data_IF_676372560340
#
_entry.id   IF_676372560340
#
_cell.length_a   1.000
_cell.length_b   1.000
_cell.length_c   1.000
_cell.angle_alpha   90.00
_cell.angle_beta   90.00
_cell.angle_gamma   90.00
#
_symmetry.space_group_name_H-M   'P 1'
#
loop_
_entity.id
_entity.type
_entity.pdbx_description
1 polymer ?
#
# COMPACT_ATOMS: atom_id res chain seq x y z
N UNK A 1 -15.08 -32.80 -16.49
CA UNK A 1 -14.90 -31.45 -16.25
C UNK A 1 -15.66 -30.86 -15.40
N UNK A 2 -17.05 -30.40 -16.33
CA UNK A 2 -17.77 -29.49 -15.28
C UNK A 2 -18.47 -30.12 -13.97
N UNK A 3 -18.93 -31.36 -13.88
CA UNK A 3 -19.11 -32.28 -12.49
C UNK A 3 -18.09 -32.42 -12.24
N UNK A 4 -17.09 -32.40 -12.54
CA UNK A 4 -15.94 -32.97 -11.33
C UNK A 4 -15.14 -31.45 -10.70
N UNK A 5 -14.82 -30.25 -11.53
CA UNK A 5 -14.86 -29.33 -11.24
C UNK A 5 -16.04 -28.56 -9.97
N UNK A 6 -17.12 -28.88 -9.91
CA UNK A 6 -18.00 -28.80 -9.11
C UNK A 6 -17.83 -29.39 -8.00
N UNK A 7 -17.64 -30.74 -8.11
CA UNK A 7 -17.78 -31.56 -6.81
C UNK A 7 -16.21 -31.06 -6.32
N UNK A 8 -14.96 -30.49 -7.04
CA UNK A 8 -14.10 -30.22 -6.35
C UNK A 8 -13.83 -28.76 -5.63
N UNK A 9 -15.08 -27.53 -6.24
CA UNK A 9 -15.19 -26.45 -5.92
C UNK A 9 -16.21 -26.60 -4.56
N UNK A 10 -16.82 -27.58 -4.20
CA UNK A 10 -17.55 -27.79 -3.34
C UNK A 10 -17.37 -28.42 -2.03
N UNK A 11 -15.80 -28.91 -2.20
CA UNK A 11 -15.03 -29.53 -1.11
C UNK A 11 -14.84 -28.59 -0.41
N UNK A 12 -15.55 -28.39 0.54
CA UNK A 12 -15.58 -27.21 1.92
C UNK A 12 -14.17 -26.57 1.98
N UNK A 13 -13.05 -26.94 2.62
CA UNK A 13 -11.40 -26.42 1.88
C UNK A 13 -11.36 -25.42 0.99
N UNK A 14 -11.91 -25.87 -0.08
CA UNK A 14 -11.79 -24.35 -1.05
C UNK A 14 -12.36 -23.44 -1.28
N UNK A 15 -13.46 -23.83 -0.75
CA UNK A 15 -14.75 -22.53 -0.81
C UNK A 15 -14.79 -21.24 0.44
N UNK A 16 -14.41 -22.32 1.45
CA UNK A 16 -14.48 -21.44 2.84
C UNK A 16 -12.81 -20.98 2.60
N UNK A 17 -11.73 -21.19 2.21
CA UNK A 17 -10.44 -20.61 1.85
C UNK A 17 -10.73 -19.39 0.80
N UNK A 18 -11.44 -19.46 -0.19
CA UNK A 18 -11.81 -18.15 -1.12
C UNK A 18 -12.65 -17.17 -0.26
N UNK A 19 -13.51 -17.88 0.41
CA UNK A 19 -14.22 -16.26 1.15
C UNK A 19 -13.46 -15.92 2.73
N UNK A 20 -12.29 -16.77 3.03
CA UNK A 20 -11.52 -16.14 3.97
C UNK A 20 -10.92 -15.30 3.28
N UNK A 21 -9.92 -15.56 1.88
CA UNK A 21 -9.31 -14.67 0.93
C UNK A 21 -9.94 -13.38 0.71
N UNK A 22 -11.45 -13.43 0.16
CA UNK A 22 -11.71 -12.55 -0.25
C UNK A 22 -12.15 -11.52 0.86
N UNK A 23 -12.74 -12.00 2.18
CA UNK A 23 -13.00 -10.98 3.00
C UNK A 23 -11.96 -10.27 3.48
N UNK A 24 -10.99 -11.17 3.67
CA UNK A 24 -9.70 -10.25 4.02
C UNK A 24 -8.93 -9.62 3.81
N UNK A 25 -9.01 -9.97 1.92
CA UNK A 25 -8.40 -8.64 0.65
C UNK A 25 -9.28 -7.42 0.78
N UNK A 26 -10.94 -7.66 1.36
CA UNK A 26 -11.45 -6.50 1.20
C UNK A 26 -11.72 -5.67 2.89
N UNK A 27 -11.59 -6.48 3.65
CA UNK A 27 -11.12 -5.63 4.92
C UNK A 27 -9.71 -5.13 5.24
N UNK A 28 -9.06 -5.45 4.51
CA UNK A 28 -7.66 -4.75 4.26
C UNK A 28 -7.52 -3.28 3.75
N UNK A 29 -8.59 -3.06 2.37
CA UNK A 29 -8.94 -2.41 1.72
C UNK A 29 -9.78 -1.21 2.83
N UNK A 30 -10.30 -1.25 4.00
CA UNK A 30 -10.99 -0.76 4.83
C UNK A 30 -10.38 -0.35 6.07
N UNK A 31 -9.07 -0.67 6.44
CA UNK A 31 -8.35 -0.53 7.21
C UNK A 31 -7.14 0.72 6.43
N UNK A 32 -6.69 -0.16 5.24
CA UNK A 32 -6.40 0.52 4.38
C UNK A 32 -6.62 2.18 4.07
N UNK A 33 -7.53 2.37 3.78
CA UNK A 33 -8.34 3.50 3.98
C UNK A 33 -8.54 4.38 5.04
N UNK A 34 -8.68 3.92 6.36
CA UNK A 34 -8.81 4.26 7.34
C UNK A 34 -7.69 4.62 8.31
N UNK A 35 -6.54 4.11 7.64
CA UNK A 35 -5.12 4.67 7.93
C UNK A 35 -4.69 5.96 6.92
N UNK A 36 -4.66 5.52 5.52
CA UNK A 36 -4.40 6.59 4.81
C UNK A 36 -5.60 7.87 4.80
N UNK A 37 -6.57 7.76 4.95
CA UNK A 37 -7.62 8.98 4.67
C UNK A 37 -8.11 9.62 5.90
N UNK A 38 -7.65 8.46 7.11
CA UNK A 38 -8.28 9.36 8.85
C UNK A 38 -7.29 9.61 9.61
N UNK A 39 -6.29 8.48 9.50
CA UNK A 39 -4.63 8.60 10.36
C UNK A 39 -3.77 9.41 9.78
N UNK A 40 -3.75 9.27 8.69
CA UNK A 40 -2.20 9.79 8.13
C UNK A 40 -2.69 11.41 7.65
N UNK A 41 -3.71 12.24 7.67
CA UNK A 41 -3.70 13.33 7.34
C UNK A 41 -3.43 14.27 8.57
N UNK A 42 -4.16 13.93 9.62
CA UNK A 42 -3.06 14.36 11.12
C UNK A 42 -1.79 14.54 11.59
N UNK A 43 -1.19 12.98 11.06
CA UNK A 43 0.04 12.88 11.34
C UNK A 43 0.78 13.34 10.33
N UNK A 44 0.51 13.55 9.04
CA UNK A 44 1.32 14.84 7.96
C UNK A 44 1.61 16.35 8.34
N UNK A 45 -0.19 16.62 8.94
CA UNK A 45 -0.17 18.05 9.54
C UNK A 45 0.97 17.85 10.84
N UNK A 46 1.24 16.93 11.59
CA UNK A 46 1.91 17.33 12.60
C UNK A 46 3.54 17.37 12.37
N UNK A 47 3.72 16.42 11.29
CA UNK A 47 5.24 16.20 10.93
C UNK A 47 5.41 17.43 9.65
N UNK A 48 4.47 18.73 9.73
CA UNK A 48 5.11 19.62 8.53
C UNK A 48 4.58 19.52 7.74
N UNK A 49 4.06 18.69 7.01
CA UNK A 49 3.76 18.38 5.30
C UNK A 49 5.17 17.33 4.86
N UNK A 50 5.96 16.74 5.44
CA UNK A 50 7.03 16.10 5.39
C UNK A 50 6.21 14.81 4.33
N UNK A 51 6.56 15.33 2.80
CA UNK A 51 6.15 14.24 2.02
C UNK A 51 7.55 13.94 1.64
N UNK A 52 7.93 12.44 1.92
CA UNK A 52 8.93 11.71 1.67
C UNK A 52 8.89 10.97 0.23
N UNK A 53 7.89 11.31 -0.70
CA UNK A 53 7.39 10.88 -1.86
C UNK A 53 8.70 11.79 -2.84
N UNK A 54 9.22 12.81 -2.27
CA UNK A 54 10.04 13.93 -3.27
C UNK A 54 11.45 13.80 -2.71
N UNK A 55 11.98 12.69 -2.10
CA UNK A 55 13.11 11.95 -1.76
C UNK A 55 13.68 10.98 -2.86
N UNK A 56 14.20 10.91 -4.00
CA UNK A 56 14.48 10.06 -4.58
C UNK A 56 16.23 11.16 -5.39
N UNK A 57 16.71 9.57 -5.66
CA UNK A 57 17.68 10.23 -7.33
C UNK A 57 17.61 10.13 -8.20
N UNK A 58 17.98 10.93 -9.00
CA UNK A 58 17.97 10.93 -10.75
C UNK A 58 19.24 9.93 -10.69
N UNK A 59 19.36 9.06 -11.61
CA UNK A 59 20.45 8.42 -12.06
C UNK A 59 21.10 8.98 -13.50
N UNK A 60 20.44 10.03 -13.92
CA UNK A 60 21.17 10.82 -14.82
C UNK A 60 22.27 11.80 -14.23
N UNK A 61 22.44 12.27 -12.86
CA UNK A 61 23.19 13.52 -12.28
C UNK A 61 22.57 14.68 -12.36
N UNK A 62 21.39 14.83 -12.77
CA UNK A 62 20.90 16.26 -13.05
C UNK A 62 19.50 16.54 -11.44
N UNK A 63 19.18 17.22 -10.97
CA UNK A 63 18.72 17.76 -10.14
C UNK A 63 17.07 17.97 -10.66
N UNK A 64 16.26 17.49 -10.18
CA UNK A 64 14.57 17.48 -10.58
C UNK A 64 14.01 17.96 -9.23
N UNK A 65 13.12 18.94 -9.08
CA UNK A 65 11.97 19.31 -8.15
C UNK A 65 11.18 18.27 -7.73
N UNK A 66 10.78 17.36 -8.74
CA UNK A 66 10.01 16.10 -8.54
C UNK A 66 10.24 14.65 -8.90
N UNK A 67 10.05 13.72 -8.08
CA UNK A 67 9.82 12.57 -9.23
C UNK A 67 8.79 12.36 -11.08
N UNK A 68 8.01 13.28 -10.36
CA UNK A 68 7.05 13.03 -11.55
C UNK A 68 8.03 14.31 -12.86
N UNK A 69 8.57 15.10 -11.97
CA UNK A 69 9.10 15.81 -13.51
C UNK A 69 10.72 15.31 -14.27
N UNK A 70 11.74 13.78 -13.22
CA UNK A 70 12.05 13.15 -13.64
C UNK A 70 11.72 12.23 -14.12
N UNK A 71 10.87 11.56 -13.96
CA UNK A 71 9.74 10.81 -14.79
C UNK A 71 9.41 10.93 -16.25
N UNK A 72 8.92 12.07 -16.24
CA UNK A 72 8.36 12.84 -17.72
C UNK A 72 9.79 13.35 -18.20
N UNK A 73 10.91 13.04 -17.88
CA UNK A 73 12.10 13.65 -18.63
C UNK A 73 12.88 12.13 -19.20
N UNK A 74 11.98 11.04 -18.50
CA UNK A 74 12.65 9.69 -19.23
C UNK A 74 13.57 9.12 -18.59
N UNK A 75 14.14 9.88 -16.82
CA UNK A 75 15.38 9.41 -16.36
C UNK A 75 14.74 8.51 -15.29
N UNK A 76 15.42 7.13 -15.14
CA UNK A 76 15.43 6.28 -13.78
C UNK A 76 15.55 7.00 -12.78
N UNK A 77 14.71 6.58 -11.49
CA UNK A 77 14.38 7.48 -10.46
C UNK A 77 15.00 6.33 -9.52
N UNK A 78 15.47 6.49 -8.93
CA UNK A 78 15.39 5.47 -7.51
C UNK A 78 14.95 6.43 -6.24
N UNK A 79 13.20 6.27 -5.88
CA UNK A 79 12.66 6.60 -5.26
C UNK A 79 12.86 6.25 -3.37
N UNK A 80 13.47 6.49 -3.12
CA UNK A 80 14.10 5.36 -1.70
C UNK A 80 12.98 6.51 -0.84
N UNK A 81 12.52 7.50 -1.11
CA UNK A 81 11.98 8.25 -0.42
C UNK A 81 10.08 7.77 -0.48
N UNK A 82 9.44 7.13 -1.09
CA UNK A 82 8.49 6.68 -1.59
C UNK A 82 8.61 4.82 -0.69
N UNK A 83 9.58 4.37 -1.01
CA UNK A 83 10.00 3.49 0.03
C UNK A 83 9.81 3.72 1.97
N UNK A 84 10.89 4.80 2.24
CA UNK A 84 10.17 4.84 3.36
C UNK A 84 8.81 5.15 3.69
N UNK A 85 8.14 5.98 3.35
CA UNK A 85 6.95 6.45 3.17
C UNK A 85 5.97 5.11 3.45
N UNK A 86 6.14 4.22 2.43
CA UNK A 86 5.46 2.85 2.38
C UNK A 86 5.83 1.85 3.88
N UNK A 87 7.11 2.14 3.89
CA UNK A 87 7.02 1.29 5.69
C UNK A 87 6.72 2.36 6.95
N UNK A 88 6.25 3.66 6.71
CA UNK A 88 6.00 4.34 7.89
C UNK A 88 4.34 4.02 7.64
N UNK A 89 3.85 4.22 6.78
CA UNK A 89 3.00 3.38 6.13
C UNK A 89 1.91 2.29 6.88
N UNK A 90 2.86 1.31 6.84
CA UNK A 90 2.98 0.12 6.71
C UNK A 90 2.78 0.18 8.27
N UNK A 91 3.77 0.99 9.45
CA UNK A 91 4.07 0.36 10.64
C UNK A 91 2.24 1.42 11.05
N UNK A 92 2.12 1.90 10.66
CA UNK A 92 0.74 2.84 11.33
C UNK A 92 -0.34 1.94 10.86
N UNK A 93 0.06 1.49 10.12
CA UNK A 93 -1.35 0.54 9.40
C UNK A 93 -1.53 -0.63 10.47
N UNK A 94 -0.32 -1.42 11.00
CA UNK A 94 0.22 -2.94 11.31
C UNK A 94 -0.05 -1.84 12.89
N UNK A 95 0.02 -1.34 13.25
CA UNK A 95 -0.49 -0.23 14.83
C UNK A 95 -1.20 0.08 14.81
N UNK A 96 -2.21 0.30 14.00
CA UNK A 96 -3.90 1.26 14.17
C UNK A 96 -4.92 -0.58 14.00
N UNK A 97 -4.36 -1.15 13.76
CA UNK A 97 -4.89 -2.72 13.81
C UNK A 97 -4.88 -3.27 15.00
N UNK A 98 -3.29 -3.47 15.43
CA UNK A 98 -3.29 -4.05 17.07
C UNK A 98 -3.89 -2.88 18.01
N UNK A 99 -4.24 -2.19 17.82
CA UNK A 99 -5.10 -1.51 18.90
C UNK A 99 -6.47 -1.41 18.82
N UNK A 100 -7.12 -1.46 17.79
CA UNK A 100 -8.80 -1.99 17.27
C UNK A 100 -9.24 -3.49 17.54
N UNK A 101 -8.07 -4.66 17.34
CA UNK A 101 -8.01 -5.59 17.97
C UNK A 101 -8.07 -6.11 19.00
#
# INVERSE_FOLDING_TARGET
MLKEFKEFAIKGNAFDLAVGVIIGAAFGKIVDSMVRDLVMPPIGLLLGGINFNNLFLALDGKEYVTVAAAKAAGVATLNYGVFIQSMVDFTIIAFAIFVVI
#
